data_IF_402211295017
#
_entry.id   IF_402211295017
#
_cell.length_a   1.000
_cell.length_b   1.000
_cell.length_c   1.000
_cell.angle_alpha   90.00
_cell.angle_beta   90.00
_cell.angle_gamma   90.00
#
_symmetry.space_group_name_H-M   'P 1'
#
loop_
_entity.id
_entity.type
_entity.pdbx_description
1 polymer ?
#
# COMPACT_ATOMS: atom_id res chain seq x y z
N UNK A 1 -20.20 -1.65 3.26
CA UNK A 1 -19.71 -2.37 2.37
C UNK A 1 -20.64 -3.77 2.22
N UNK A 2 -21.20 -3.67 1.07
CA UNK A 2 -22.22 -4.83 0.50
C UNK A 2 -21.37 -6.44 1.06
N UNK A 3 -21.81 -7.62 0.70
CA UNK A 3 -21.09 -8.75 1.30
C UNK A 3 -20.44 -9.00 -0.20
N UNK A 4 -20.63 -8.69 -1.23
CA UNK A 4 -19.73 -8.80 -2.39
C UNK A 4 -18.09 -8.17 -2.45
N UNK A 5 -18.10 -7.28 -1.46
CA UNK A 5 -16.83 -6.26 -2.03
C UNK A 5 -16.20 -6.68 -0.61
N UNK A 6 -16.51 -7.04 0.52
CA UNK A 6 -15.79 -7.81 1.44
C UNK A 6 -15.16 -9.26 1.07
N UNK A 7 -16.11 -9.78 0.45
CA UNK A 7 -15.66 -11.31 -0.27
C UNK A 7 -14.07 -10.99 -1.10
N UNK A 8 -14.24 -9.98 -1.97
CA UNK A 8 -13.04 -9.36 -2.60
C UNK A 8 -11.87 -8.67 -2.41
N UNK A 9 -11.93 -7.98 -0.92
CA UNK A 9 -10.85 -7.45 -0.23
C UNK A 9 -10.42 -8.56 0.76
N UNK A 10 -11.02 -9.47 1.17
CA UNK A 10 -10.81 -10.55 1.64
C UNK A 10 -9.69 -11.23 0.93
N UNK A 11 -10.14 -11.92 -0.29
CA UNK A 11 -9.13 -11.84 -1.44
C UNK A 11 -8.34 -11.69 -1.61
N UNK A 12 -8.42 -10.82 -1.97
CA UNK A 12 -7.31 -9.47 -1.93
C UNK A 12 -6.02 -9.82 -1.59
N UNK A 13 -6.15 -9.52 0.36
CA UNK A 13 -5.57 -9.98 1.47
C UNK A 13 -5.08 -11.00 1.37
N UNK A 14 -5.93 -12.31 1.29
CA UNK A 14 -5.57 -13.35 1.30
C UNK A 14 -4.23 -13.58 0.37
N UNK A 15 -4.43 -13.46 -1.08
CA UNK A 15 -3.36 -13.70 -2.03
C UNK A 15 -2.10 -12.54 -1.51
N UNK A 16 -2.68 -11.51 -1.10
CA UNK A 16 -1.54 -10.67 -1.00
C UNK A 16 -0.39 -11.21 -0.04
N UNK A 17 -0.92 -11.75 1.17
CA UNK A 17 -0.51 -12.89 2.97
C UNK A 17 0.52 -13.71 1.84
N UNK A 18 -0.17 -14.38 0.55
CA UNK A 18 0.17 -15.76 -0.14
C UNK A 18 2.06 -15.03 -0.98
N UNK A 19 1.77 -14.12 -1.67
CA UNK A 19 2.73 -13.65 -2.17
C UNK A 19 4.37 -13.24 -0.81
N UNK A 20 3.26 -12.34 0.09
CA UNK A 20 4.56 -11.99 0.86
C UNK A 20 5.37 -13.22 1.95
N UNK A 21 4.63 -14.20 2.28
CA UNK A 21 4.93 -15.69 3.07
C UNK A 21 5.72 -16.65 2.04
N UNK A 22 4.88 -16.89 0.45
CA UNK A 22 5.66 -17.75 0.21
C UNK A 22 6.16 -17.32 -1.01
N UNK A 23 6.37 -16.35 -1.59
CA UNK A 23 7.06 -15.75 -2.69
C UNK A 23 8.11 -14.96 -2.43
N UNK A 24 8.08 -14.05 -1.58
CA UNK A 24 8.87 -12.73 -1.29
C UNK A 24 10.15 -13.62 -0.55
N UNK A 25 10.32 -14.78 0.20
CA UNK A 25 11.41 -14.85 0.74
C UNK A 25 12.32 -15.64 -0.42
N UNK A 26 11.43 -16.36 -1.36
CA UNK A 26 11.89 -17.01 -2.85
C UNK A 26 12.69 -16.51 -3.97
N UNK A 27 12.30 -15.12 -3.86
CA UNK A 27 13.05 -13.51 -4.69
C UNK A 27 14.23 -14.20 -5.24
N UNK A 28 14.64 -13.59 -6.04
CA UNK A 28 15.98 -13.68 -6.21
C UNK A 28 17.09 -13.23 -6.14
N UNK A 29 18.03 -13.51 -5.60
CA UNK A 29 19.29 -12.89 -5.38
C UNK A 29 20.11 -11.96 -6.44
N UNK A 30 19.96 -12.51 -7.77
CA UNK A 30 20.22 -11.46 -8.56
C UNK A 30 20.47 -10.08 -8.48
N UNK A 31 21.35 -9.47 -8.81
CA UNK A 31 20.92 -7.96 -9.31
C UNK A 31 20.32 -7.16 -9.80
N UNK A 32 19.46 -5.99 -9.91
CA UNK A 32 18.41 -5.70 -10.78
C UNK A 32 19.21 -4.90 -11.71
N UNK A 33 18.33 -4.51 -12.56
CA UNK A 33 18.82 -4.13 -14.06
C UNK A 33 19.37 -2.87 -13.73
N UNK A 34 19.48 -1.83 -13.07
CA UNK A 34 19.91 -0.32 -12.60
C UNK A 34 21.35 -1.09 -11.98
N UNK A 35 21.52 -2.09 -10.75
CA UNK A 35 22.63 -2.35 -10.32
C UNK A 35 23.42 -3.29 -11.22
N UNK A 36 22.94 -3.92 -12.14
CA UNK A 36 24.01 -4.69 -13.00
C UNK A 36 24.17 -3.86 -13.92
N UNK A 37 23.74 -2.84 -14.45
CA UNK A 37 24.52 -1.48 -15.40
C UNK A 37 25.18 -1.05 -14.62
N UNK A 38 25.10 -0.96 -13.14
CA UNK A 38 26.17 0.03 -12.29
C UNK A 38 27.15 -0.74 -12.00
N UNK A 39 27.52 -2.13 -12.07
CA UNK A 39 28.46 -2.93 -12.00
C UNK A 39 29.72 -3.08 -12.80
N UNK A 40 28.68 -3.20 -14.18
CA UNK A 40 29.34 -3.36 -15.49
C UNK A 40 30.35 -1.86 -16.45
N UNK A 41 29.59 -1.04 -15.78
CA UNK A 41 29.94 0.24 -16.05
C UNK A 41 31.03 1.41 -14.61
N UNK A 42 31.31 0.25 -14.03
CA UNK A 42 32.19 0.45 -12.59
C UNK A 42 32.05 1.29 -12.02
N UNK A 43 30.88 1.90 -11.42
CA UNK A 43 29.95 3.21 -11.25
C UNK A 43 29.46 2.81 -9.57
N UNK A 44 29.01 0.95 -9.41
CA UNK A 44 28.24 1.44 -8.24
C UNK A 44 28.99 1.26 -7.20
N UNK A 45 30.25 1.61 -6.77
CA UNK A 45 30.57 2.29 -5.51
C UNK A 45 30.33 4.04 -5.83
N UNK A 46 29.94 4.48 -6.41
CA UNK A 46 29.42 5.93 -6.38
C UNK A 46 28.22 6.00 -5.87
N UNK A 47 27.50 5.15 -5.62
CA UNK A 47 25.89 4.90 -4.93
C UNK A 47 26.17 5.93 -3.71
N UNK A 48 24.98 6.27 -3.37
CA UNK A 48 24.57 7.32 -1.91
C UNK A 48 23.82 6.82 -1.26
N UNK A 49 23.58 6.56 0.41
CA UNK A 49 22.72 6.50 0.74
C UNK A 49 21.59 6.97 0.98
N UNK A 50 20.41 6.85 0.48
CA UNK A 50 19.48 7.72 1.11
C UNK A 50 19.30 8.90 2.43
N UNK A 51 19.07 10.07 2.40
CA UNK A 51 18.72 10.36 3.71
C UNK A 51 17.53 9.71 4.54
N UNK A 52 17.11 9.32 4.13
CA UNK A 52 16.69 8.48 5.02
C UNK A 52 15.86 6.91 4.40
N UNK A 53 16.25 6.16 4.82
CA UNK A 53 15.61 4.63 4.74
C UNK A 53 14.47 3.94 5.54
N UNK A 54 13.45 3.53 5.00
CA UNK A 54 12.51 2.99 5.92
C UNK A 54 12.88 1.07 5.30
N UNK A 55 13.09 0.51 6.21
CA UNK A 55 13.22 -1.05 6.27
C UNK A 55 13.83 -0.96 4.79
N UNK A 56 15.19 -0.51 4.93
CA UNK A 56 16.30 -1.36 3.85
C UNK A 56 16.95 -2.37 3.80
N UNK A 57 16.04 -2.82 2.17
CA UNK A 57 16.59 -4.37 1.80
C UNK A 57 15.30 -5.30 2.23
N UNK A 58 14.44 -4.65 3.10
CA UNK A 58 13.22 -5.20 3.67
C UNK A 58 13.83 -5.85 5.09
N UNK A 59 14.75 -5.41 5.67
CA UNK A 59 15.51 -5.72 7.24
C UNK A 59 14.77 -5.44 8.02
N UNK A 60 14.59 -6.05 9.22
CA UNK A 60 14.02 -5.61 10.52
C UNK A 60 14.92 -5.47 11.29
N UNK A 61 15.04 -4.65 12.25
CA UNK A 61 16.08 -4.30 12.99
C UNK A 61 15.69 -5.84 14.78
N UNK A 62 16.68 -6.34 14.99
CA UNK A 62 16.42 -7.60 15.78
C UNK A 62 16.08 -9.05 14.88
N UNK A 63 15.54 -9.01 13.87
CA UNK A 63 15.21 -10.40 13.25
C UNK A 63 16.21 -10.51 11.76
N UNK A 64 17.46 -11.72 12.40
CA UNK A 64 18.76 -12.29 11.72
C UNK A 64 18.32 -12.95 10.28
N UNK A 65 17.12 -13.77 10.65
CA UNK A 65 16.74 -14.45 9.30
C UNK A 65 16.04 -13.26 8.36
N UNK A 66 16.91 -13.07 7.27
CA UNK A 66 16.20 -12.78 5.87
C UNK A 66 15.09 -12.66 5.14
N UNK A 67 15.06 -14.08 5.12
CA UNK A 67 13.22 -14.43 4.98
C UNK A 67 12.23 -14.24 5.93
N UNK A 68 12.72 -14.52 6.95
CA UNK A 68 11.56 -13.72 7.96
C UNK A 68 11.32 -12.90 8.06
N UNK A 69 12.38 -11.40 8.39
CA UNK A 69 12.55 -10.00 8.02
C UNK A 69 11.58 -9.57 6.45
N UNK A 70 11.70 -10.35 5.81
CA UNK A 70 11.24 -10.12 4.05
C UNK A 70 9.74 -10.28 4.26
N UNK A 71 9.46 -11.09 5.14
CA UNK A 71 8.31 -11.78 5.12
C UNK A 71 7.22 -10.62 5.98
N UNK A 72 7.69 -10.33 7.22
CA UNK A 72 7.33 -9.40 7.99
C UNK A 72 7.73 -7.67 7.35
N UNK A 73 8.26 -7.57 7.24
CA UNK A 73 8.07 -6.16 6.40
C UNK A 73 7.23 -6.55 5.12
N UNK A 74 7.07 -7.11 4.36
CA UNK A 74 6.15 -7.07 3.40
C UNK A 74 4.58 -7.28 3.80
N UNK A 75 4.27 -7.94 5.09
CA UNK A 75 3.52 -8.02 5.93
C UNK A 75 2.56 -6.63 6.66
N UNK A 76 4.13 -5.57 7.02
CA UNK A 76 3.46 -4.24 7.22
C UNK A 76 2.96 -3.05 6.27
N UNK A 77 3.66 -3.76 4.80
CA UNK A 77 3.63 -2.96 3.34
C UNK A 77 1.67 -3.18 3.70
N UNK A 78 1.41 -4.38 3.42
CA UNK A 78 -0.01 -4.58 2.93
C UNK A 78 -0.90 -4.20 4.06
N UNK A 79 -0.50 -4.11 5.07
CA UNK A 79 -1.71 -3.78 6.19
C UNK A 79 -1.58 -2.20 5.94
N UNK A 80 -0.29 -1.46 5.72
CA UNK A 80 -0.47 -0.16 5.20
C UNK A 80 -1.16 0.68 4.49
N UNK A 81 -1.20 -0.22 2.62
CA UNK A 81 -1.81 0.17 2.25
C UNK A 81 -3.61 -0.34 2.23
N UNK A 82 -3.57 -1.42 3.00
CA UNK A 82 -5.19 -1.68 3.50
C UNK A 82 -5.62 -0.54 4.18
N UNK A 83 -4.83 -0.22 5.01
CA UNK A 83 -5.82 1.01 5.97
C UNK A 83 -5.75 2.23 5.11
N UNK A 84 -4.52 2.60 4.56
CA UNK A 84 -4.97 4.06 3.41
C UNK A 84 -5.84 3.63 2.50
N UNK A 85 -6.37 2.95 2.11
CA UNK A 85 -7.36 3.07 1.00
C UNK A 85 -8.91 2.41 1.52
N UNK A 86 -8.81 2.03 2.83
CA UNK A 86 -9.97 1.78 3.40
C UNK A 86 -10.54 3.07 4.58
N UNK A 87 -9.87 3.97 4.52
CA UNK A 87 -9.79 5.11 5.17
C UNK A 87 -10.40 6.01 3.78
N UNK A 88 -9.35 5.87 2.78
CA UNK A 88 -9.94 6.99 1.39
C UNK A 88 -11.13 6.65 1.07
N UNK A 89 -11.23 5.42 1.09
CA UNK A 89 -12.72 4.68 0.40
C UNK A 89 -13.59 5.14 1.64
N UNK A 90 -13.66 5.48 2.32
CA UNK A 90 -14.56 5.93 3.68
C UNK A 90 -14.63 7.75 3.60
N UNK A 91 -13.66 8.16 3.70
CA UNK A 91 -13.78 9.78 3.18
C UNK A 91 -14.39 10.03 2.29
N UNK A 92 -13.92 9.39 0.82
CA UNK A 92 -14.50 9.78 -0.35
C UNK A 92 -16.21 9.68 -0.14
N UNK A 93 -16.92 8.43 0.64
CA UNK A 93 -18.16 8.15 0.69
C UNK A 93 -19.20 8.52 1.48
N UNK A 94 -18.31 9.60 2.68
CA UNK A 94 -19.12 11.09 3.71
C UNK A 94 -19.29 11.96 2.35
N UNK A 95 -18.68 12.14 1.22
CA UNK A 95 -18.64 13.33 0.66
C UNK A 95 -19.44 13.52 -0.17
N UNK A 96 -20.06 12.47 -1.23
CA UNK A 96 -21.36 11.77 -1.92
C UNK A 96 -22.78 12.49 -1.13
N UNK A 97 -22.95 11.70 0.65
CA UNK A 97 -23.96 12.13 1.20
C UNK A 97 -24.23 13.53 1.64
N UNK A 98 -22.98 13.96 1.56
CA UNK A 98 -23.34 16.01 1.99
C UNK A 98 -23.80 16.75 0.95
N UNK A 99 -23.61 16.29 -0.33
CA UNK A 99 -23.98 16.94 -1.45
C UNK A 99 -25.76 17.33 -1.78
N UNK A 100 -26.55 16.39 -1.37
CA UNK A 100 -27.37 15.75 -1.36
C UNK A 100 -28.65 17.17 -0.63
N UNK A 101 -28.05 17.83 0.25
CA UNK A 101 -28.36 18.06 1.32
C UNK A 101 -28.91 19.90 1.18
N UNK A 102 -28.55 20.75 0.15
CA UNK A 102 -28.91 22.23 0.55
C UNK A 102 -30.17 22.74 -0.65
N UNK A 103 -30.83 21.53 -1.08
CA UNK A 103 -31.86 22.28 -2.18
C UNK A 103 -33.01 22.42 -1.56
N UNK A 104 -33.40 21.79 -0.06
CA UNK A 104 -34.82 21.61 0.54
C UNK A 104 -35.13 23.26 1.26
N UNK A 105 -34.24 23.91 0.92
CA UNK A 105 -34.41 25.21 2.21
C UNK A 105 -34.55 26.35 0.99
N UNK A 106 -33.94 26.57 -0.11
CA UNK A 106 -34.60 27.04 -1.20
C UNK A 106 -35.93 27.58 -2.01
N UNK A 107 -36.70 25.95 -1.99
CA UNK A 107 -38.04 25.90 -2.40
C UNK A 107 -39.01 26.23 -1.28
N UNK A 108 -38.38 26.70 0.28
CA UNK A 108 -39.52 27.26 0.37
C UNK A 108 -39.95 28.34 0.98
N UNK A 109 -38.84 29.70 0.64
CA UNK A 109 -38.87 30.66 0.38
C UNK A 109 -39.86 31.77 -0.58
N UNK A 110 -40.09 31.06 -1.73
CA UNK A 110 -40.94 31.46 -2.94
C UNK A 110 -42.50 31.58 -2.83
N UNK A 111 -42.90 32.35 -2.13
CA UNK A 111 -44.45 32.34 -1.08
C UNK A 111 -45.40 32.54 -2.97
N UNK A 112 -46.41 32.54 -3.22
CA UNK A 112 -47.26 32.55 -4.49
C UNK A 112 -47.63 34.14 -4.53
N UNK A 113 -47.93 34.65 -6.08
CA UNK A 113 -47.92 35.81 -6.20
C UNK A 113 -49.58 36.12 -6.09
#
# INVERSE_FOLDING_TARGET
MGRRNLTLLAGGIAVALLVVFVLAPNASAQPDGLERVAEDEGFADRAQDAPYSLLPDYSIPGVEDEAISTALSGLIGVLVVAAIALLAGRALRSRATRREAPEATDAASIGPP
#
